data_IF_908433672618
#
_entry.id   IF_908433672618
#
_cell.length_a   1.000
_cell.length_b   1.000
_cell.length_c   1.000
_cell.angle_alpha   90.00
_cell.angle_beta   90.00
_cell.angle_gamma   90.00
#
_symmetry.space_group_name_H-M   'P 1'
#
loop_
_entity.id
_entity.type
_entity.pdbx_description
1 polymer ?
#
# COMPACT_ATOMS: atom_id res chain seq x y z
N UNK A 1 -3.90 -1.82 1.34
CA UNK A 1 -3.15 -3.30 1.55
C UNK A 1 -4.03 -3.84 1.11
N UNK A 2 -3.64 -5.00 0.06
CA UNK A 2 -3.92 -6.14 -0.74
C UNK A 2 -3.67 -7.18 -0.75
N UNK A 3 -4.39 -8.13 -1.04
CA UNK A 3 -3.91 -9.56 -0.92
C UNK A 3 -2.54 -9.84 -1.74
N UNK A 4 -2.28 -9.34 -2.52
CA UNK A 4 -0.98 -8.84 -3.77
C UNK A 4 0.00 -8.79 -2.53
N UNK A 5 -0.37 -7.70 -2.16
CA UNK A 5 0.79 -6.68 -1.61
C UNK A 5 1.11 -7.72 0.00
N UNK A 6 -0.06 -8.41 0.89
CA UNK A 6 0.06 -9.46 1.68
C UNK A 6 0.72 -10.56 1.04
N UNK A 7 0.97 -10.89 0.05
CA UNK A 7 2.11 -12.18 0.31
C UNK A 7 3.41 -11.52 -0.10
N UNK A 8 4.29 -10.24 -0.84
CA UNK A 8 5.49 -10.03 -0.62
C UNK A 8 5.63 -9.45 1.12
N UNK A 9 4.70 -8.55 2.19
CA UNK A 9 4.90 -8.43 3.63
C UNK A 9 5.38 -10.13 4.22
N UNK A 10 4.09 -11.31 3.55
CA UNK A 10 4.42 -12.56 4.49
C UNK A 10 5.78 -12.95 4.10
N UNK A 11 6.36 -12.72 2.57
CA UNK A 11 7.93 -13.21 2.29
C UNK A 11 8.90 -12.22 2.89
N UNK A 12 7.90 -10.97 3.32
CA UNK A 12 9.54 -10.59 4.02
C UNK A 12 9.39 -10.76 5.35
N UNK A 13 8.59 -10.85 6.01
CA UNK A 13 8.41 -11.55 7.28
C UNK A 13 9.20 -12.60 7.55
N UNK A 14 8.92 -13.61 6.40
CA UNK A 14 9.65 -15.00 6.90
C UNK A 14 10.90 -14.99 6.41
N UNK A 15 11.56 -14.27 5.40
CA UNK A 15 13.24 -13.99 5.07
C UNK A 15 13.58 -13.43 6.45
N UNK A 16 12.60 -12.51 6.86
CA UNK A 16 13.26 -11.69 8.41
C UNK A 16 13.69 -12.91 9.75
N UNK A 17 12.66 -13.18 9.70
CA UNK A 17 12.78 -14.68 10.58
C UNK A 17 14.10 -15.81 10.33
N UNK A 18 13.95 -16.31 8.99
CA UNK A 18 15.11 -17.20 8.91
C UNK A 18 16.37 -16.20 8.67
N UNK A 19 16.50 -15.10 8.42
CA UNK A 19 18.03 -14.08 8.70
C UNK A 19 18.42 -13.61 10.09
N UNK A 20 17.26 -13.73 11.07
CA UNK A 20 17.32 -13.21 12.58
C UNK A 20 17.56 -11.42 12.69
N UNK A 21 16.82 -11.33 11.20
CA UNK A 21 16.50 -9.45 11.19
C UNK A 21 15.25 -9.13 11.58
N UNK A 22 15.36 -7.95 11.21
CA UNK A 22 13.98 -7.29 11.61
C UNK A 22 13.19 -7.53 10.38
N UNK A 23 11.78 -7.28 9.90
CA UNK A 23 11.31 -7.47 8.92
C UNK A 23 10.50 -5.88 8.84
N UNK A 24 10.84 -5.30 7.29
CA UNK A 24 10.56 -3.61 6.96
C UNK A 24 9.85 -3.89 5.76
N UNK A 25 8.74 -3.10 6.00
CA UNK A 25 7.90 -2.21 4.56
C UNK A 25 8.12 -0.64 4.59
N UNK A 26 8.48 -0.96 2.78
CA UNK A 26 8.70 0.42 2.67
C UNK A 26 7.59 1.21 2.03
N UNK A 27 6.85 2.37 1.98
CA UNK A 27 6.00 3.18 1.26
C UNK A 27 6.14 4.68 1.34
N UNK A 28 5.16 5.03 0.50
CA UNK A 28 5.28 6.69 0.12
C UNK A 28 4.29 7.01 0.79
N UNK A 29 3.88 8.58 1.07
CA UNK A 29 3.15 8.98 1.94
C UNK A 29 2.16 9.57 1.18
N UNK A 30 2.24 9.62 -0.36
CA UNK A 30 1.42 9.85 -1.64
C UNK A 30 1.80 8.80 -2.76
N UNK A 31 0.58 8.77 -3.78
CA UNK A 31 1.30 8.21 -5.07
C UNK A 31 2.04 8.64 -5.52
N UNK A 32 3.19 8.12 -6.03
CA UNK A 32 3.92 8.76 -7.28
C UNK A 32 2.93 9.09 -8.28
N UNK A 33 2.34 8.19 -9.05
CA UNK A 33 1.44 8.92 -9.92
C UNK A 33 0.61 10.27 -9.76
N UNK A 34 0.40 10.38 -9.08
CA UNK A 34 -0.11 11.52 -8.66
C UNK A 34 0.65 12.70 -8.73
N UNK A 35 1.54 12.37 -7.93
CA UNK A 35 3.04 13.54 -7.76
C UNK A 35 3.40 13.86 -9.41
N UNK A 36 3.67 12.78 -9.83
CA UNK A 36 4.17 13.00 -11.64
C UNK A 36 3.32 13.41 -12.79
N UNK A 37 1.97 12.83 -12.51
CA UNK A 37 0.75 13.26 -13.47
C UNK A 37 0.45 14.62 -12.83
N UNK A 38 0.22 14.97 -11.84
CA UNK A 38 -0.81 16.40 -11.11
C UNK A 38 -2.53 15.88 -11.15
N UNK A 39 -2.42 14.38 -10.99
CA UNK A 39 -3.82 14.02 -11.49
C UNK A 39 -4.07 13.36 -9.87
N UNK A 40 -5.25 13.59 -8.95
CA UNK A 40 -5.20 12.92 -8.03
C UNK A 40 -5.78 11.53 -8.08
N UNK A 41 -5.11 10.57 -7.24
CA UNK A 41 -5.32 9.03 -7.29
C UNK A 41 -6.06 9.28 -6.27
N UNK A 42 -7.39 8.52 -5.85
CA UNK A 42 -8.07 8.55 -4.73
C UNK A 42 -7.76 7.31 -3.93
N UNK A 43 -7.16 7.53 -2.85
CA UNK A 43 -6.64 6.44 -2.01
C UNK A 43 -7.31 5.47 -1.26
N UNK A 44 -7.11 4.01 -1.30
CA UNK A 44 -8.16 2.79 -0.88
C UNK A 44 -7.35 2.81 1.21
N UNK A 45 -6.23 3.80 1.31
CA UNK A 45 -6.20 4.09 3.09
C UNK A 45 -5.37 5.07 3.05
N UNK A 46 -5.42 6.02 4.26
CA UNK A 46 -4.41 6.25 4.69
C UNK A 46 -3.02 6.06 4.87
N UNK A 47 -1.78 6.81 4.68
CA UNK A 47 -0.43 6.36 5.18
C UNK A 47 -0.53 6.15 6.26
N UNK A 48 -1.74 6.55 7.56
CA UNK A 48 -1.22 5.81 8.45
C UNK A 48 -2.16 4.42 8.75
N UNK A 49 -3.11 4.69 8.31
CA UNK A 49 -3.82 3.23 8.09
C UNK A 49 -2.90 2.19 7.31
N UNK A 50 -2.81 2.64 6.31
CA UNK A 50 -1.73 1.32 5.36
C UNK A 50 -0.57 1.01 6.19
N UNK A 51 0.41 1.56 7.17
CA UNK A 51 0.90 1.26 8.12
C UNK A 51 0.59 0.72 9.06
N UNK A 52 -0.65 0.73 9.60
CA UNK A 52 -1.34 0.16 10.65
C UNK A 52 -1.52 -1.81 10.36
N UNK A 53 -2.35 -1.13 9.41
CA UNK A 53 -2.52 -2.56 8.41
C UNK A 53 -1.16 -4.12 8.45
N UNK A 54 -0.51 -3.25 7.53
CA UNK A 54 0.84 -3.67 7.45
C UNK A 54 1.44 -4.52 8.78
N UNK A 55 1.38 -3.50 10.17
CA UNK A 55 1.82 -3.81 11.50
C UNK A 55 0.96 -5.11 11.81
N UNK A 56 -0.09 -4.72 11.98
CA UNK A 56 -1.01 -5.53 12.69
C UNK A 56 -1.83 -6.81 12.06
N UNK A 57 -1.53 -6.57 10.94
CA UNK A 57 -2.43 -8.11 9.82
C UNK A 57 -1.26 -9.02 9.67
N UNK A 58 -0.10 -8.39 9.41
CA UNK A 58 0.92 -9.18 8.47
C UNK A 58 2.06 -8.97 9.40
N UNK A 59 2.12 -8.30 10.40
CA UNK A 59 3.17 -8.90 11.33
C UNK A 59 4.78 -7.88 11.16
N UNK A 60 4.81 -7.26 10.26
CA UNK A 60 5.85 -6.68 9.82
C UNK A 60 6.40 -5.63 11.04
N UNK A 61 7.12 -5.60 11.42
CA UNK A 61 8.07 -4.90 12.85
C UNK A 61 8.21 -3.18 12.26
N UNK A 62 8.32 -3.38 10.50
CA UNK A 62 9.10 -1.46 10.69
C UNK A 62 8.29 -1.10 9.55
N UNK A 63 8.04 -0.07 9.57
CA UNK A 63 6.92 0.63 8.16
C UNK A 63 7.49 2.57 8.04
N UNK A 64 8.50 2.27 6.72
CA UNK A 64 8.63 3.40 6.73
C UNK A 64 7.99 3.98 5.56
N UNK A 65 7.29 5.27 6.06
CA UNK A 65 6.54 6.11 5.12
C UNK A 65 7.33 7.07 4.38
N UNK A 66 7.77 7.23 3.54
CA UNK A 66 8.91 8.26 3.05
C UNK A 66 7.81 8.95 2.04
N UNK A 67 8.45 10.28 1.93
CA UNK A 67 7.49 11.22 1.44
C UNK A 67 8.15 11.21 -0.12
N UNK A 68 7.31 11.25 -0.73
CA UNK A 68 7.44 11.24 -2.37
C UNK A 68 7.45 12.43 -3.27
N UNK A 69 8.78 12.88 -2.88
CA UNK A 69 8.65 14.67 -3.73
C UNK A 69 10.07 14.45 -5.19
N UNK A 70 10.44 15.37 -5.54
CA UNK A 70 11.23 15.58 -6.27
C UNK A 70 12.43 15.01 -6.35
N UNK A 71 13.46 14.91 -5.30
CA UNK A 71 13.74 14.32 -4.77
C UNK A 71 13.91 12.74 -5.09
N UNK A 72 12.88 12.06 -4.48
CA UNK A 72 12.37 10.75 -4.36
C UNK A 72 11.89 10.24 -6.10
N UNK A 73 11.57 11.40 -6.98
CA UNK A 73 11.05 11.01 -7.93
C UNK A 73 12.46 10.99 -9.43
N UNK A 74 13.53 12.09 -8.75
CA UNK A 74 14.74 12.24 -9.76
C UNK A 74 15.86 11.20 -9.60
N UNK A 75 15.62 9.96 -8.02
CA UNK A 75 16.75 9.22 -7.79
C UNK A 75 16.72 8.42 -9.11
N UNK A 76 18.27 8.22 -9.73
CA UNK A 76 18.90 7.34 -10.15
C UNK A 76 18.05 5.62 -9.14
N UNK A 77 17.75 4.85 -10.07
CA UNK A 77 17.67 3.30 -9.86
C UNK A 77 18.25 2.73 -8.73
N UNK A 78 19.70 2.77 -9.61
CA UNK A 78 20.76 2.51 -7.97
C UNK A 78 21.08 2.97 -6.73
N UNK A 79 20.94 4.32 -7.15
CA UNK A 79 20.88 4.92 -5.63
C UNK A 79 19.36 4.44 -4.71
N UNK A 80 18.74 4.34 -5.44
CA UNK A 80 17.43 3.84 -4.81
C UNK A 80 17.59 2.68 -3.44
N UNK A 81 18.54 1.78 -4.65
CA UNK A 81 19.02 0.55 -4.12
C UNK A 81 20.16 1.06 -3.15
N UNK A 82 20.94 1.49 -2.98
CA UNK A 82 22.27 1.70 -2.18
C UNK A 82 22.42 2.79 -1.62
N UNK A 83 21.85 3.85 -1.53
CA UNK A 83 21.95 5.06 -0.57
C UNK A 83 20.48 4.68 0.34
N UNK A 84 19.41 4.34 -0.21
CA UNK A 84 17.95 4.73 0.19
C UNK A 84 17.42 3.08 1.31
N UNK A 85 17.96 2.00 0.51
CA UNK A 85 17.48 0.72 1.06
C UNK A 85 18.35 -0.15 1.83
N UNK A 86 19.66 0.33 1.19
CA UNK A 86 20.80 -0.22 1.85
C UNK A 86 21.71 0.56 2.94
N UNK A 87 22.16 1.48 2.78
CA UNK A 87 22.62 2.45 3.34
C UNK A 87 22.02 3.31 4.42
N UNK A 88 20.46 3.45 4.21
CA UNK A 88 19.27 4.48 4.98
C UNK A 88 18.48 3.40 6.07
N UNK A 89 18.61 2.22 5.49
CA UNK A 89 17.14 1.31 6.09
C UNK A 89 17.69 -0.21 6.25
N UNK A 90 19.28 -0.19 5.93
CA UNK A 90 20.40 -1.60 6.08
C UNK A 90 19.53 -2.52 5.73
N UNK A 91 18.91 -2.69 4.74
CA UNK A 91 18.51 -3.91 3.92
C UNK A 91 19.53 -4.98 3.02
N UNK A 92 19.01 -6.12 3.93
CA UNK A 92 20.04 -6.99 3.63
C UNK A 92 19.31 -8.31 2.42
N UNK A 93 18.00 -8.41 2.34
CA UNK A 93 17.26 -8.86 2.00
C UNK A 93 15.55 -8.26 1.01
N UNK A 94 15.68 -7.88 -0.19
CA UNK A 94 15.09 -7.31 -1.29
C UNK A 94 13.62 -8.18 -1.10
N UNK A 95 12.17 -7.51 -1.04
CA UNK A 95 10.92 -8.29 -1.83
C UNK A 95 10.16 -7.51 -2.30
N UNK A 96 9.69 -8.27 -3.98
CA UNK A 96 9.47 -6.84 -4.41
C UNK A 96 8.10 -7.73 -5.30
N UNK A 97 7.15 -6.94 -5.74
CA UNK A 97 6.34 -7.62 -6.99
C UNK A 97 7.28 -7.91 -8.25
N UNK A 98 6.21 -8.85 -9.04
CA UNK A 98 6.87 -9.09 -10.47
C UNK A 98 6.88 -7.87 -11.41
N UNK A 99 5.90 -7.01 -11.17
CA UNK A 99 5.53 -5.67 -11.90
C UNK A 99 6.24 -4.72 -11.29
N UNK A 100 7.28 -4.75 -10.57
CA UNK A 100 7.95 -3.48 -9.55
C UNK A 100 8.67 -2.56 -10.68
N UNK A 101 8.75 -1.25 -10.17
CA UNK A 101 9.26 -0.22 -10.87
C UNK A 101 10.12 0.80 -9.41
N UNK A 102 10.74 1.17 -9.79
CA UNK A 102 11.72 2.25 -9.11
C UNK A 102 12.71 3.59 -10.01
N UNK A 103 13.46 3.94 -8.68
CA UNK A 103 14.45 4.80 -9.71
C UNK A 103 13.50 5.83 -10.63
N UNK A 104 14.10 6.84 -11.21
CA UNK A 104 13.77 8.23 -11.98
C UNK A 104 13.50 7.26 -12.96
N UNK A 105 12.28 7.79 -13.82
CA UNK A 105 11.45 7.41 -14.96
C UNK A 105 11.46 5.85 -14.90
N UNK A 106 10.80 5.26 -13.83
CA UNK A 106 10.79 4.11 -13.51
C UNK A 106 11.90 2.80 -14.71
N UNK A 107 13.04 3.25 -14.37
CA UNK A 107 14.35 2.67 -15.21
C UNK A 107 14.81 1.46 -14.09
N UNK A 108 14.46 1.17 -13.03
CA UNK A 108 14.42 0.21 -12.17
C UNK A 108 13.44 -0.64 -12.75
N UNK A 109 13.65 -1.96 -12.76
CA UNK A 109 13.07 -3.14 -12.95
C UNK A 109 13.22 -4.69 -11.88
N UNK A 110 12.53 -5.45 -11.78
CA UNK A 110 12.94 -7.01 -11.19
C UNK A 110 14.15 -7.38 -11.32
N UNK A 111 14.40 -7.62 -12.74
CA UNK A 111 15.68 -7.55 -13.32
C UNK A 111 17.32 -7.13 -12.84
N UNK A 112 17.10 -5.91 -13.03
CA UNK A 112 17.99 -4.96 -12.51
C UNK A 112 17.68 -5.13 -10.76
N UNK A 113 16.96 -5.11 -10.63
CA UNK A 113 17.05 -5.57 -8.59
C UNK A 113 17.55 -7.09 -8.58
N UNK A 114 17.38 -8.19 -9.00
CA UNK A 114 17.96 -8.92 -9.02
C UNK A 114 19.13 -9.40 -9.30
N UNK A 115 19.67 -8.59 -10.41
CA UNK A 115 20.96 -8.34 -10.83
C UNK A 115 22.51 -7.43 -9.89
N UNK A 116 21.31 -6.28 -9.12
CA UNK A 116 21.95 -5.44 -8.60
C UNK A 116 22.36 -6.58 -6.70
N UNK A 117 21.13 -7.02 -6.68
CA UNK A 117 21.23 -7.81 -5.35
C UNK A 117 22.49 -8.64 -5.39
N UNK A 118 22.11 -9.74 -6.50
CA UNK A 118 23.28 -10.62 -6.25
C UNK A 118 24.95 -10.12 -6.94
N UNK A 119 25.20 -9.36 -7.44
CA UNK A 119 26.53 -8.52 -7.54
C UNK A 119 26.98 -7.82 -6.07
N UNK A 120 26.09 -7.74 -5.16
CA UNK A 120 26.30 -7.09 -3.91
C UNK A 120 26.06 -7.99 -2.75
N UNK A 121 25.89 -9.49 -2.87
CA UNK A 121 25.68 -10.49 -1.82
C UNK A 121 24.26 -9.76 -0.95
N UNK A 122 23.04 -9.20 -1.87
CA UNK A 122 21.48 -9.26 -1.05
C UNK A 122 21.37 -10.01 -1.16
N UNK A 123 19.92 -10.87 -0.36
CA UNK A 123 18.81 -11.69 -0.97
C UNK A 123 17.82 -11.01 -2.13
N UNK A 124 16.88 -11.21 -2.63
CA UNK A 124 16.00 -11.06 -3.23
C UNK A 124 15.10 -12.07 -3.53
N UNK A 125 14.36 -11.57 -3.34
CA UNK A 125 12.31 -12.38 -3.71
C UNK A 125 11.62 -12.13 -4.63
N UNK A 126 11.42 -12.25 -5.91
CA UNK A 126 10.29 -11.67 -6.65
C UNK A 126 8.93 -12.38 -6.68
N UNK A 127 7.99 -11.48 -6.06
CA UNK A 127 6.54 -12.42 -5.82
C UNK A 127 5.84 -12.60 -6.74
N UNK A 128 5.26 -13.46 -7.65
CA UNK A 128 4.51 -13.58 -8.75
C UNK A 128 3.11 -12.91 -8.88
N UNK A 129 2.63 -12.36 -10.07
CA UNK A 129 1.02 -12.20 -10.14
C UNK A 129 0.38 -12.98 -8.83
N UNK A 130 -0.87 -12.63 -8.55
CA UNK A 130 -1.72 -12.57 -7.24
C UNK A 130 -2.79 -12.74 -8.13
N UNK A 131 -3.66 -13.48 -8.41
CA UNK A 131 -5.33 -13.73 -8.96
C UNK A 131 -5.91 -14.32 -8.02
N UNK A 132 -7.43 -13.49 -8.37
CA UNK A 132 -8.43 -14.47 -7.47
C UNK A 132 -9.55 -14.64 -7.90
N UNK A 133 -9.86 -15.75 -8.12
CA UNK A 133 -11.19 -15.70 -8.97
C UNK A 133 -11.42 -15.91 -10.20
N UNK A 134 -9.95 -16.01 -11.43
CA UNK A 134 -9.06 -15.67 -12.58
C UNK A 134 -9.15 -14.20 -12.87
N UNK A 135 -9.05 -13.59 -11.42
CA UNK A 135 -8.50 -12.01 -11.74
C UNK A 135 -7.88 -10.76 -11.07
N UNK A 136 -6.89 -10.81 -11.76
CA UNK A 136 -5.59 -10.18 -11.42
C UNK A 136 -5.72 -8.96 -10.17
N UNK A 137 -5.49 -9.24 -8.54
CA UNK A 137 -5.44 -8.51 -7.91
C UNK A 137 -4.71 -7.18 -7.83
N UNK A 138 -5.31 -6.06 -7.82
CA UNK A 138 -4.53 -4.92 -8.20
C UNK A 138 -5.54 -3.58 -7.80
N UNK A 139 -4.88 -2.98 -6.66
CA UNK A 139 -5.22 -1.49 -5.95
C UNK A 139 -6.01 -0.49 -7.24
N UNK A 140 -6.07 -1.11 -8.80
CA UNK A 140 -7.12 -0.40 -9.75
C UNK A 140 -8.78 -1.12 -9.73
N UNK A 141 -8.27 -2.10 -9.80
CA UNK A 141 -9.54 -2.97 -9.79
C UNK A 141 -10.37 -2.66 -8.27
N UNK A 142 -9.95 -3.35 -7.04
CA UNK A 142 -10.23 -2.58 -6.45
C UNK A 142 -10.92 -1.63 -6.07
N UNK A 143 -10.65 -0.38 -6.43
CA UNK A 143 -11.32 0.97 -6.55
C UNK A 143 -12.02 0.96 -7.41
N UNK A 144 -12.19 0.16 -8.76
CA UNK A 144 -13.47 -0.01 -9.80
C UNK A 144 -14.90 -0.44 -9.01
N UNK A 145 -14.13 -1.93 -8.09
CA UNK A 145 -15.62 -2.59 -7.12
C UNK A 145 -16.14 -1.39 -5.91
N UNK A 146 -14.77 -0.34 -5.95
CA UNK A 146 -15.57 0.17 -5.14
C UNK A 146 -16.57 1.53 -5.06
N UNK A 147 -16.42 1.80 -6.25
CA UNK A 147 -17.09 3.11 -6.80
C UNK A 147 -18.49 2.10 -7.49
N UNK A 148 -18.64 0.58 -7.94
CA UNK A 148 -19.46 0.35 -8.25
C UNK A 148 -20.46 -0.01 -6.73
N UNK A 149 -19.76 -0.11 -5.55
CA UNK A 149 -20.70 -0.37 -4.63
C UNK A 149 -20.39 -1.87 -4.30
N UNK A 150 -19.81 -2.79 -4.49
CA UNK A 150 -19.25 -4.07 -4.51
C UNK A 150 -18.21 -4.02 -3.35
N UNK A 151 -18.96 -3.51 -2.56
CA UNK A 151 -17.58 -4.15 -0.86
C UNK A 151 -17.33 -5.03 -0.41
N UNK A 152 -18.68 -6.19 -1.17
CA UNK A 152 -17.84 -7.12 -0.53
C UNK A 152 -17.37 -8.21 -1.15
N UNK A 153 -16.69 -8.29 -2.53
CA UNK A 153 -15.98 -8.17 -3.78
C UNK A 153 -15.00 -7.49 -3.26
N UNK A 154 -15.06 -6.11 -3.19
CA UNK A 154 -13.68 -5.49 -2.71
C UNK A 154 -12.99 -5.71 -1.51
N UNK A 155 -13.85 -6.30 -0.77
CA UNK A 155 -12.84 -7.00 0.94
C UNK A 155 -12.47 -7.93 0.80
N UNK A 156 -13.12 -9.26 -0.34
CA UNK A 156 -12.63 -10.13 -0.84
C UNK A 156 -10.96 -10.11 -1.46
N UNK A 157 -10.80 -9.03 -1.91
CA UNK A 157 -9.63 -8.77 -2.97
C UNK A 157 -8.15 -7.63 -1.80
N UNK A 158 -9.18 -7.25 -1.22
CA UNK A 158 -8.36 -6.52 0.06
C UNK A 158 -7.63 -7.29 0.80
N UNK A 159 -8.31 -8.74 1.13
CA UNK A 159 -8.07 -9.98 2.19
C UNK A 159 -8.43 -9.59 3.65
N UNK A 160 -8.99 -7.89 3.81
CA UNK A 160 -9.76 -7.75 4.82
C UNK A 160 -11.12 -6.91 4.81
N UNK A 161 -12.10 -5.93 5.44
CA UNK A 161 -12.96 -5.15 5.22
C UNK A 161 -12.14 -3.87 4.87
N UNK A 162 -13.12 -3.31 3.81
CA UNK A 162 -13.05 -1.85 3.35
C UNK A 162 -13.25 -0.72 4.79
N UNK A 163 -12.32 -0.41 5.35
CA UNK A 163 -12.61 0.97 6.35
C UNK A 163 -12.55 2.31 6.05
N UNK A 164 -13.06 3.16 6.29
CA UNK A 164 -13.37 4.71 6.37
C UNK A 164 -13.05 5.03 7.45
N UNK A 165 -11.60 5.83 7.73
CA UNK A 165 -11.62 6.68 8.67
C UNK A 165 -12.19 8.21 8.29
N UNK A 166 -12.39 8.71 9.39
CA UNK A 166 -12.80 10.45 9.33
C UNK A 166 -13.07 10.83 10.88
N UNK A 167 -13.37 12.34 10.66
CA UNK A 167 -13.93 12.82 11.45
C UNK A 167 -15.09 13.11 11.98
N UNK A 168 -15.42 12.77 13.38
CA UNK A 168 -16.49 12.72 13.34
C UNK A 168 -17.24 14.21 13.33
N UNK A 169 -18.54 15.09 12.95
CA UNK A 169 -18.62 16.21 13.41
C UNK A 169 -20.22 16.31 13.84
N UNK A 170 -20.80 17.20 14.03
CA UNK A 170 -21.83 17.42 14.91
C UNK A 170 -23.12 17.43 13.70
N UNK A 171 -23.81 16.94 13.60
CA UNK A 171 -25.40 17.28 12.72
C UNK A 171 -26.38 17.86 12.91
N UNK A 172 -27.63 17.99 12.60
CA UNK A 172 -28.77 18.49 12.58
C UNK A 172 -29.64 17.78 14.30
N UNK A 173 -29.12 16.66 14.35
CA UNK A 173 -29.64 16.25 15.69
C UNK A 173 -30.62 15.29 15.10
N UNK A 174 -31.00 15.11 13.96
CA UNK A 174 -32.29 14.71 13.62
C UNK A 174 -32.83 13.17 14.13
N UNK A 175 -31.62 12.56 14.15
CA UNK A 175 -31.78 11.25 14.47
C UNK A 175 -31.96 10.77 15.97
N UNK A 176 -31.63 11.59 16.55
CA UNK A 176 -31.37 11.65 18.27
C UNK A 176 -32.80 12.04 18.76
N UNK A 177 -33.67 12.55 17.60
CA UNK A 177 -35.20 13.06 18.46
C UNK A 177 -36.03 12.35 17.62
N UNK A 178 -35.62 11.57 16.30
CA UNK A 178 -36.76 10.72 15.63
C UNK A 178 -36.85 9.51 15.88
N UNK A 179 -35.48 8.77 16.06
CA UNK A 179 -35.52 6.95 16.14
C UNK A 179 -34.29 6.94 16.98
N UNK A 180 -33.02 6.48 16.08
CA UNK A 180 -31.50 6.76 17.24
C UNK A 180 -30.38 7.68 16.90
N UNK A 181 -29.92 7.64 17.54
CA UNK A 181 -28.44 8.70 17.65
C UNK A 181 -27.26 8.23 16.21
N UNK A 182 -27.04 9.17 15.36
CA UNK A 182 -26.60 8.67 14.53
C UNK A 182 -24.62 9.47 13.95
N UNK A 183 -23.86 9.33 13.96
CA UNK A 183 -22.67 10.20 13.57
C UNK A 183 -22.12 10.34 12.13
N UNK A 184 -21.98 11.70 11.93
CA UNK A 184 -21.66 12.30 11.04
C UNK A 184 -20.63 12.15 11.17
N UNK A 185 -19.71 10.72 9.89
CA UNK A 185 -18.18 10.80 10.01
C UNK A 185 -17.99 11.41 7.95
N UNK A 186 -16.91 12.59 8.48
CA UNK A 186 -16.20 13.24 7.36
C UNK A 186 -15.24 12.25 7.36
N UNK A 187 -14.95 11.52 6.05
CA UNK A 187 -13.47 10.92 5.56
C UNK A 187 -12.41 11.86 4.99
N UNK A 188 -11.50 11.74 5.20
CA UNK A 188 -10.24 12.17 4.48
C UNK A 188 -10.91 12.57 2.69
N UNK A 189 -10.51 13.64 2.41
CA UNK A 189 -10.73 13.99 0.96
C UNK A 189 -9.81 13.41 0.07
N UNK A 190 -8.46 12.73 0.37
CA UNK A 190 -7.80 11.73 -0.67
C UNK A 190 -8.36 10.32 -0.77
N UNK A 191 -9.24 9.65 0.00
CA UNK A 191 -9.89 8.62 0.25
C UNK A 191 -11.08 8.58 -0.82
N UNK A 192 -10.92 7.29 -1.78
CA UNK A 192 -11.91 7.10 -2.50
C UNK A 192 -13.51 7.43 -1.85
N UNK A 193 -14.13 8.32 -2.79
CA UNK A 193 -15.69 7.89 -2.19
C UNK A 193 -16.42 6.60 -3.03
N UNK A 194 -16.88 5.75 -1.73
CA UNK A 194 -17.67 5.07 -2.38
C UNK A 194 -19.19 5.49 -2.96
N UNK A 195 -19.63 4.19 -3.82
CA UNK A 195 -21.20 4.66 -4.13
C UNK A 195 -22.40 5.24 -3.41
N UNK A 196 -23.15 5.82 -3.51
CA UNK A 196 -24.02 6.49 -2.58
C UNK A 196 -24.71 5.41 -2.31
N UNK A 197 -25.03 4.66 -0.88
CA UNK A 197 -26.12 3.84 -0.61
C UNK A 197 -25.54 3.65 0.81
N UNK A 198 -26.38 2.31 1.29
CA UNK A 198 -26.29 2.04 2.61
C UNK A 198 -25.88 0.45 2.68
N UNK A 199 -24.61 0.79 3.25
CA UNK A 199 -23.92 -0.56 3.97
C UNK A 199 -23.73 -1.39 5.38
N UNK A 200 -23.75 -2.75 5.01
CA UNK A 200 -23.55 -3.24 6.87
C UNK A 200 -22.57 -4.05 6.63
#
# INVERSE_FOLDING_TARGET
VHIGHGELLKMAVRRAQERGCRSAAFTFDRSPREFVTGRPVPLLTTPAERANIIRTQYGVQDVFVEPFDKHMMTMPWEDFISELLVKKYHAVHLVAGHDFRFGHKNEGDVEKLQGYCAAHGLGCDIIPRVERDGVTVSSTYIRTLLEEGDVKRASAFLGHYFSVEGTVRHGEGIGKKALFPTANLIPDEHIIALKRGVYA
#
